data_IF_810963982297
#
_entry.id   IF_810963982297
#
_cell.length_a   1.000
_cell.length_b   1.000
_cell.length_c   1.000
_cell.angle_alpha   90.00
_cell.angle_beta   90.00
_cell.angle_gamma   90.00
#
_symmetry.space_group_name_H-M   'P 1'
#
loop_
_entity.id
_entity.type
_entity.pdbx_description
1 polymer ?
#
# COMPACT_ATOMS: atom_id res chain seq x y z
N UNK A 1 -5.59 30.60 39.28
CA UNK A 1 -4.87 30.92 37.51
C UNK A 1 -5.81 29.83 37.40
N UNK A 2 -6.09 30.51 36.14
CA UNK A 2 -7.31 29.91 35.22
C UNK A 2 -6.59 28.46 34.28
N UNK A 3 -7.00 27.37 34.86
CA UNK A 3 -7.42 26.11 33.83
C UNK A 3 -7.48 26.04 32.80
N UNK A 4 -8.19 26.92 31.96
CA UNK A 4 -8.21 26.83 30.88
C UNK A 4 -7.24 28.18 30.09
N UNK A 5 -7.15 29.08 30.71
CA UNK A 5 -5.37 29.77 29.94
C UNK A 5 -4.63 28.32 29.78
N UNK A 6 -3.90 27.67 30.96
CA UNK A 6 -3.20 26.30 30.99
C UNK A 6 -3.23 25.74 29.88
N UNK A 7 -4.79 25.33 29.32
CA UNK A 7 -5.33 24.11 28.33
C UNK A 7 -5.19 24.99 27.33
N UNK A 8 -5.20 26.29 27.02
CA UNK A 8 -5.16 26.99 25.58
C UNK A 8 -3.68 27.12 25.25
N UNK A 9 -2.95 27.55 26.10
CA UNK A 9 -1.33 27.45 25.87
C UNK A 9 -0.71 26.05 25.55
N UNK A 10 -1.50 25.24 26.38
CA UNK A 10 -0.88 23.91 25.57
C UNK A 10 -1.11 23.23 24.59
N UNK A 11 -2.32 23.46 24.07
CA UNK A 11 -2.73 23.37 22.85
C UNK A 11 -2.52 24.08 21.68
N UNK A 12 -1.90 25.55 21.85
CA UNK A 12 -0.89 26.36 21.22
C UNK A 12 0.10 25.79 20.94
N UNK A 13 0.79 25.52 21.89
CA UNK A 13 2.76 24.52 22.38
C UNK A 13 2.36 23.43 21.56
N UNK A 14 1.16 22.68 21.17
CA UNK A 14 1.20 21.14 20.55
C UNK A 14 1.02 21.85 19.21
N UNK A 15 0.42 22.66 19.06
CA UNK A 15 -0.24 23.18 17.47
C UNK A 15 1.18 23.57 17.15
N UNK A 16 2.10 24.38 17.39
CA UNK A 16 3.35 24.97 17.19
C UNK A 16 4.11 23.85 16.69
N UNK A 17 4.77 23.07 17.97
CA UNK A 17 5.65 21.59 17.59
C UNK A 17 5.28 21.04 16.34
N UNK A 18 3.54 20.83 16.23
CA UNK A 18 2.68 20.18 15.26
C UNK A 18 3.46 20.76 13.75
N UNK A 19 3.45 21.67 13.71
CA UNK A 19 3.63 23.08 12.19
C UNK A 19 5.02 23.07 12.04
N UNK A 20 5.88 23.18 13.30
CA UNK A 20 7.38 22.74 12.75
C UNK A 20 7.40 21.76 12.16
N UNK A 21 7.39 20.63 12.50
CA UNK A 21 7.75 19.21 12.42
C UNK A 21 6.70 19.01 10.59
N UNK A 22 6.08 19.25 10.36
CA UNK A 22 5.11 19.10 8.89
C UNK A 22 6.15 20.64 8.07
N UNK A 23 6.42 21.60 8.75
CA UNK A 23 7.48 22.32 7.96
C UNK A 23 8.59 21.74 7.56
N UNK A 24 9.55 20.64 8.74
CA UNK A 24 10.58 20.12 8.58
C UNK A 24 10.70 18.98 7.68
N UNK A 25 9.39 18.16 7.86
CA UNK A 25 9.54 17.32 6.89
C UNK A 25 8.94 17.73 5.65
N UNK A 26 8.51 18.63 5.34
CA UNK A 26 8.14 19.56 3.74
C UNK A 26 9.91 20.27 3.46
N UNK A 27 10.23 20.50 4.03
CA UNK A 27 11.86 20.70 3.44
C UNK A 27 12.40 19.30 3.25
N UNK A 28 12.26 18.02 4.49
CA UNK A 28 12.84 17.15 3.87
C UNK A 28 12.87 16.43 2.58
N UNK A 29 11.67 16.50 2.61
CA UNK A 29 10.87 15.80 1.41
C UNK A 29 11.41 16.68 0.17
N UNK A 30 11.17 18.23 0.08
CA UNK A 30 11.99 19.04 -1.04
C UNK A 30 13.29 18.72 -1.43
N UNK A 31 14.49 18.50 0.11
CA UNK A 31 15.56 18.34 -0.45
C UNK A 31 15.89 16.83 -1.10
N UNK A 32 14.53 16.02 -0.69
CA UNK A 32 14.95 14.29 -1.46
C UNK A 32 14.59 14.55 -2.71
N UNK A 33 13.48 15.38 -2.88
CA UNK A 33 12.95 15.10 -4.50
C UNK A 33 14.29 15.98 -5.21
N UNK A 34 14.95 16.76 -5.03
CA UNK A 34 16.06 17.90 -5.70
C UNK A 34 17.14 16.89 -5.59
N UNK A 35 17.69 15.54 -4.23
CA UNK A 35 18.61 14.94 -4.75
C UNK A 35 18.44 14.14 -6.12
N UNK A 36 16.78 13.45 -5.77
CA UNK A 36 16.33 12.54 -6.72
C UNK A 36 16.76 12.78 -8.09
N UNK A 37 16.05 14.03 -8.27
CA UNK A 37 16.13 14.86 -10.10
C UNK A 37 17.61 15.22 -9.77
N UNK A 38 18.79 15.53 -9.46
CA UNK A 38 20.27 15.38 -9.55
C UNK A 38 20.61 14.32 -9.78
N UNK A 39 20.36 12.98 -9.20
CA UNK A 39 20.80 12.21 -9.62
C UNK A 39 20.61 11.37 -10.77
N UNK A 40 19.31 11.79 -11.22
CA UNK A 40 18.55 11.57 -12.31
C UNK A 40 19.22 12.00 -13.69
N UNK A 41 19.22 13.59 -13.34
CA UNK A 41 20.21 14.21 -15.05
C UNK A 41 21.97 13.35 -14.83
N UNK A 42 22.29 13.23 -13.36
CA UNK A 42 23.90 12.78 -13.79
C UNK A 42 23.29 11.36 -14.29
N UNK A 43 22.72 10.35 -14.06
CA UNK A 43 22.36 9.43 -14.69
C UNK A 43 21.90 9.30 -16.24
N UNK A 44 21.37 11.05 -17.02
CA UNK A 44 21.21 10.95 -17.98
C UNK A 44 22.52 11.46 -19.19
N UNK A 45 23.23 12.19 -17.99
CA UNK A 45 24.12 12.35 -18.26
C UNK A 45 25.51 11.22 -18.72
N UNK A 46 25.72 10.48 -17.80
CA UNK A 46 26.46 9.41 -17.86
C UNK A 46 26.04 8.42 -19.38
N UNK A 47 24.59 8.09 -19.15
CA UNK A 47 24.25 7.57 -20.48
C UNK A 47 24.61 8.19 -22.04
N UNK A 48 24.49 9.52 -21.90
CA UNK A 48 24.76 10.58 -23.13
C UNK A 48 26.20 10.21 -23.22
N UNK A 49 26.92 9.95 -22.61
CA UNK A 49 28.43 9.97 -22.30
C UNK A 49 28.92 8.88 -22.86
N UNK A 50 28.25 7.30 -22.23
CA UNK A 50 28.39 6.17 -22.56
C UNK A 50 28.12 5.41 -23.95
N UNK A 51 26.64 6.26 -24.03
CA UNK A 51 26.26 5.75 -25.82
C UNK A 51 27.23 6.90 -26.60
N UNK A 52 27.95 8.08 -26.82
CA UNK A 52 28.66 8.87 -27.40
C UNK A 52 30.23 7.29 -27.71
N UNK A 53 30.27 7.03 -26.28
CA UNK A 53 31.83 6.35 -26.20
C UNK A 53 31.41 5.09 -27.10
N UNK A 54 30.44 4.23 -26.84
CA UNK A 54 29.68 3.03 -28.37
C UNK A 54 29.82 3.29 -29.10
N UNK A 55 29.56 4.49 -29.77
CA UNK A 55 29.67 5.05 -31.21
C UNK A 55 30.87 5.27 -31.59
N UNK A 56 31.52 5.93 -31.18
CA UNK A 56 33.15 6.23 -30.97
C UNK A 56 33.91 4.69 -31.28
N UNK A 57 33.73 3.69 -30.33
CA UNK A 57 34.13 2.50 -30.39
C UNK A 57 33.83 1.78 -31.60
N UNK A 58 32.31 2.01 -31.67
CA UNK A 58 31.50 1.17 -33.13
C UNK A 58 32.38 1.81 -34.33
N UNK A 59 32.46 3.05 -34.67
CA UNK A 59 33.41 3.74 -35.87
C UNK A 59 34.83 3.36 -36.05
N UNK A 60 35.03 3.38 -34.66
CA UNK A 60 37.06 2.91 -34.78
C UNK A 60 36.97 1.18 -35.34
N UNK A 61 35.83 0.47 -34.77
CA UNK A 61 35.65 -0.95 -35.26
C UNK A 61 35.40 -1.07 -36.64
N UNK A 62 34.71 -0.39 -37.40
CA UNK A 62 34.23 0.03 -38.48
C UNK A 62 35.44 0.42 -39.60
N UNK A 63 36.06 1.55 -38.81
CA UNK A 63 37.32 1.79 -39.70
C UNK A 63 38.42 0.92 -39.51
N UNK A 64 38.29 0.05 -38.36
CA UNK A 64 39.47 -1.13 -38.41
C UNK A 64 39.04 -2.29 -39.50
N UNK A 65 37.83 -2.41 -39.32
CA UNK A 65 37.39 -3.63 -40.14
C UNK A 65 37.51 -3.01 -41.81
N UNK A 66 37.37 -1.92 -42.17
CA UNK A 66 37.17 -1.53 -43.47
C UNK A 66 38.89 -1.32 -44.05
N UNK A 67 39.91 -0.79 -42.75
CA UNK A 67 41.63 -0.78 -43.41
C UNK A 67 41.80 -2.07 -43.72
N UNK A 68 41.80 -3.31 -42.78
CA UNK A 68 41.78 -4.80 -42.77
C UNK A 68 41.42 -5.13 -44.44
N UNK A 69 40.26 -4.50 -44.82
CA UNK A 69 39.41 -5.64 -45.91
C UNK A 69 39.94 -4.30 -47.38
N UNK A 70 40.74 -3.15 -47.19
CA UNK A 70 41.44 -2.34 -47.99
C UNK A 70 42.90 -3.11 -48.04
N UNK A 71 43.37 -4.03 -47.67
CA UNK A 71 44.43 -4.83 -47.86
C UNK A 71 43.85 -5.88 -48.49
N UNK A 72 43.99 -6.04 -49.71
CA UNK A 72 43.64 -6.85 -50.57
C UNK A 72 44.92 -8.08 -50.40
N UNK A 73 43.89 -9.14 -50.78
CA UNK A 73 45.02 -10.43 -50.15
C UNK A 73 46.54 -9.98 -50.93
N UNK A 74 47.67 -9.96 -50.07
CA UNK A 74 48.92 -9.87 -51.27
C UNK A 74 49.43 -11.71 -51.64
N UNK A 75 49.48 -11.28 -52.79
CA UNK A 75 50.21 -12.76 -54.08
C UNK A 75 50.63 -13.08 -53.17
N UNK A 76 50.77 -14.56 -52.85
CA UNK A 76 51.92 -15.47 -51.97
C UNK A 76 53.19 -15.33 -52.44
N UNK A 77 53.79 -14.52 -53.66
CA UNK A 77 55.62 -14.43 -53.65
C UNK A 77 55.83 -13.23 -52.84
N UNK A 78 54.73 -12.48 -52.15
CA UNK A 78 55.45 -11.22 -51.19
C UNK A 78 55.39 -11.35 -49.71
N UNK A 79 54.74 -12.82 -49.27
CA UNK A 79 54.64 -12.88 -48.13
C UNK A 79 55.97 -13.43 -47.37
N UNK A 80 57.07 -13.88 -48.25
CA UNK A 80 58.12 -14.64 -47.98
C UNK A 80 59.50 -13.35 -47.26
N UNK A 81 59.68 -12.59 -48.20
CA UNK A 81 59.96 -11.25 -47.82
C UNK A 81 59.50 -10.65 -46.15
N UNK A 82 58.31 -10.33 -45.93
CA UNK A 82 57.96 -9.72 -44.83
C UNK A 82 57.28 -10.66 -43.90
N UNK A 83 57.95 -11.85 -43.72
CA UNK A 83 57.84 -12.83 -42.17
C UNK A 83 57.97 -11.74 -41.40
N UNK A 84 57.00 -11.34 -40.42
CA UNK A 84 57.32 -10.98 -39.12
C UNK A 84 58.43 -11.86 -38.16
N UNK A 85 59.15 -11.73 -38.15
CA UNK A 85 60.20 -12.31 -36.78
C UNK A 85 59.62 -12.53 -35.86
N UNK A 86 59.24 -14.41 -36.17
CA UNK A 86 59.06 -15.20 -35.01
C UNK A 86 59.09 -14.56 -33.72
N UNK A 87 60.74 -14.31 -33.24
CA UNK A 87 60.44 -13.56 -32.29
C UNK A 87 59.35 -12.43 -31.49
N UNK A 88 59.62 -11.41 -32.15
CA UNK A 88 58.37 -10.19 -32.30
C UNK A 88 57.32 -11.23 -32.10
N UNK A 89 56.71 -11.52 -32.69
CA UNK A 89 55.49 -12.34 -32.87
C UNK A 89 55.06 -13.21 -31.65
N UNK A 90 55.91 -14.24 -31.19
CA UNK A 90 56.22 -14.95 -29.75
C UNK A 90 55.79 -13.74 -28.88
N UNK A 91 57.11 -12.84 -28.48
CA UNK A 91 56.95 -11.58 -27.57
C UNK A 91 54.92 -10.76 -27.56
N UNK A 92 54.53 -10.83 -28.80
CA UNK A 92 53.41 -9.98 -29.06
C UNK A 92 52.43 -10.67 -28.13
N UNK A 93 52.36 -12.17 -29.25
CA UNK A 93 51.44 -12.87 -28.00
C UNK A 93 51.58 -13.23 -26.80
N UNK A 94 52.84 -13.42 -26.39
CA UNK A 94 52.87 -13.73 -24.80
C UNK A 94 52.46 -12.80 -23.99
N UNK A 95 52.56 -11.42 -24.78
CA UNK A 95 51.98 -9.85 -24.29
C UNK A 95 50.54 -9.78 -24.43
N UNK A 96 49.98 -10.66 -25.06
CA UNK A 96 48.51 -10.35 -25.46
C UNK A 96 48.10 -11.68 -24.19
N UNK A 97 48.52 -12.74 -24.25
CA UNK A 97 48.10 -14.05 -23.16
C UNK A 97 48.20 -13.36 -21.78
N UNK A 98 49.44 -12.59 -21.18
CA UNK A 98 49.49 -12.03 -20.36
C UNK A 98 47.97 -11.04 -19.70
N UNK A 99 47.99 -10.19 -21.25
CA UNK A 99 46.88 -8.85 -20.55
C UNK A 99 45.47 -9.97 -20.77
N UNK A 100 45.73 -10.80 -21.21
CA UNK A 100 43.95 -11.81 -21.14
C UNK A 100 44.25 -12.52 -19.60
N UNK A 101 45.56 -13.24 -19.18
CA UNK A 101 45.19 -13.71 -17.78
C UNK A 101 44.95 -12.46 -16.95
N UNK A 102 45.45 -11.65 -16.77
CA UNK A 102 45.03 -10.54 -16.20
C UNK A 102 43.68 -10.05 -16.20
N UNK A 103 43.26 -9.67 -17.46
CA UNK A 103 41.94 -9.35 -17.28
C UNK A 103 41.19 -10.55 -16.80
N UNK A 104 41.24 -11.90 -16.94
CA UNK A 104 40.72 -12.71 -16.96
C UNK A 104 40.66 -13.10 -14.91
N UNK A 105 41.78 -12.93 -14.44
CA UNK A 105 42.04 -12.47 -12.93
C UNK A 105 40.81 -11.32 -12.16
N UNK A 106 41.18 -9.86 -12.90
CA UNK A 106 40.52 -9.02 -12.53
C UNK A 106 38.72 -9.37 -12.39
N UNK A 107 38.69 -9.59 -13.78
CA UNK A 107 36.87 -10.40 -14.20
C UNK A 107 36.39 -11.27 -13.15
N UNK A 108 37.35 -12.67 -12.44
CA UNK A 108 37.07 -13.30 -11.31
C UNK A 108 37.17 -12.84 -10.15
N UNK A 109 37.55 -12.19 -9.80
CA UNK A 109 37.93 -10.94 -8.35
C UNK A 109 36.86 -9.97 -8.27
N UNK A 110 36.43 -8.98 -9.24
CA UNK A 110 34.80 -8.51 -9.73
C UNK A 110 33.93 -9.44 -9.08
N UNK A 111 33.90 -10.55 -9.51
CA UNK A 111 32.38 -11.57 -9.64
C UNK A 111 32.60 -12.39 -8.63
N UNK A 112 33.44 -12.60 -7.93
CA UNK A 112 33.21 -12.55 -6.55
C UNK A 112 33.31 -12.07 -5.93
N UNK A 113 33.83 -10.08 -5.48
CA UNK A 113 33.25 -9.97 -4.99
C UNK A 113 31.38 -9.24 -4.98
N UNK A 114 31.33 -9.09 -6.21
CA UNK A 114 29.78 -9.05 -6.52
C UNK A 114 28.83 -10.07 -6.28
N UNK A 115 29.17 -11.67 -6.10
CA UNK A 115 28.40 -12.54 -5.22
C UNK A 115 29.05 -12.49 -4.14
N UNK A 116 29.68 -11.86 -3.31
CA UNK A 116 29.59 -11.63 -2.02
C UNK A 116 29.10 -10.57 -1.37
N UNK A 117 28.55 -9.39 -2.49
CA UNK A 117 27.59 -8.51 -2.00
C UNK A 117 25.97 -8.83 -2.05
N UNK A 118 25.79 -9.93 -3.30
CA UNK A 118 24.53 -10.81 -3.48
C UNK A 118 24.15 -11.30 -2.18
N UNK A 119 24.99 -12.10 -1.60
CA UNK A 119 24.98 -13.02 -0.16
C UNK A 119 24.85 -12.15 0.97
N UNK A 120 25.35 -11.11 0.78
CA UNK A 120 24.99 -10.23 1.85
C UNK A 120 23.81 -9.52 2.02
N UNK A 121 23.51 -9.08 0.63
CA UNK A 121 22.03 -8.16 0.80
C UNK A 121 21.05 -9.36 0.67
N UNK A 122 20.86 -10.62 -0.12
CA UNK A 122 20.26 -11.73 0.72
C UNK A 122 20.18 -12.13 1.87
N UNK A 123 21.11 -12.06 2.71
CA UNK A 123 21.13 -12.15 4.35
C UNK A 123 20.55 -11.31 5.02
N UNK A 124 20.51 -9.93 4.49
CA UNK A 124 20.37 -8.72 5.52
C UNK A 124 18.66 -8.96 5.31
N UNK A 125 18.43 -8.96 3.61
CA UNK A 125 16.97 -9.23 3.58
C UNK A 125 16.23 -10.33 3.91
N UNK A 126 16.93 -11.29 3.91
CA UNK A 126 16.07 -12.66 4.75
C UNK A 126 15.99 -12.37 6.34
N UNK A 127 16.92 -11.76 6.94
CA UNK A 127 17.08 -11.04 7.88
C UNK A 127 15.99 -9.91 8.38
N UNK A 128 15.50 -8.62 7.17
CA UNK A 128 14.86 -8.30 7.00
C UNK A 128 13.28 -8.80 7.45
N UNK A 129 13.43 -9.45 6.61
CA UNK A 129 12.05 -10.14 6.29
C UNK A 129 11.46 -11.68 7.47
N UNK A 130 12.39 -11.85 8.27
CA UNK A 130 12.20 -13.09 9.36
C UNK A 130 11.87 -11.56 10.81
N UNK A 131 12.42 -10.51 10.70
CA UNK A 131 12.10 -9.50 11.53
C UNK A 131 10.77 -9.17 11.31
N UNK A 132 10.27 -8.76 10.19
CA UNK A 132 8.99 -8.02 9.47
C UNK A 132 7.85 -9.20 9.71
N UNK A 133 8.25 -10.54 9.63
CA UNK A 133 7.31 -11.48 9.56
C UNK A 133 6.81 -12.21 11.43
N UNK A 134 7.59 -11.33 11.82
CA UNK A 134 7.58 -11.76 13.54
C UNK A 134 8.05 -10.56 14.54
N UNK A 135 7.12 -9.41 14.15
CA UNK A 135 7.29 -7.97 14.98
C UNK A 135 7.42 -8.18 16.56
N UNK A 136 6.49 -9.12 16.72
CA UNK A 136 6.75 -9.99 18.75
C UNK A 136 8.25 -10.22 19.07
N UNK A 137 8.93 -10.53 18.11
CA UNK A 137 10.61 -10.76 18.76
C UNK A 137 11.25 -9.31 18.71
N UNK A 138 10.88 -8.42 17.98
CA UNK A 138 11.19 -6.83 17.92
C UNK A 138 11.12 -6.09 19.35
N UNK A 139 9.61 -6.10 19.29
CA UNK A 139 9.02 -5.68 20.87
C UNK A 139 9.22 -6.47 22.10
N UNK A 140 9.80 -7.70 22.06
CA UNK A 140 10.17 -8.66 22.99
C UNK A 140 10.93 -8.21 24.16
N UNK A 141 12.20 -7.71 23.81
CA UNK A 141 12.85 -6.51 24.56
C UNK A 141 12.87 -5.67 25.19
N UNK A 142 12.05 -5.24 24.76
CA UNK A 142 11.68 -3.81 24.87
C UNK A 142 9.99 -4.15 25.92
N UNK A 143 9.52 -5.08 25.94
CA UNK A 143 8.44 -5.55 27.08
C UNK A 143 8.73 -6.56 28.15
N UNK A 144 10.20 -6.99 27.77
CA UNK A 144 10.40 -7.63 29.27
C UNK A 144 11.10 -6.50 29.93
N UNK A 145 11.46 -5.76 29.49
CA UNK A 145 11.88 -4.16 30.00
C UNK A 145 10.64 -3.40 30.96
N UNK A 146 9.59 -3.21 30.38
CA UNK A 146 8.87 -2.99 30.57
C UNK A 146 8.13 -3.82 32.24
N UNK A 147 8.17 -5.19 31.93
CA UNK A 147 7.54 -5.94 32.93
C UNK A 147 8.45 -6.05 33.99
N UNK A 148 9.55 -6.36 34.13
CA UNK A 148 10.60 -5.92 34.95
C UNK A 148 9.82 -4.54 35.82
N UNK A 149 10.50 -3.27 35.16
CA UNK A 149 10.33 -2.02 35.52
C UNK A 149 8.28 -2.07 36.28
N UNK A 150 7.61 -2.65 35.96
CA UNK A 150 6.51 -2.69 36.83
C UNK A 150 6.69 -3.45 37.54
N UNK A 151 7.02 -4.73 37.63
CA UNK A 151 6.99 -5.43 38.81
C UNK A 151 7.96 -4.49 40.05
N UNK A 152 8.91 -4.01 39.78
CA UNK A 152 9.93 -3.52 40.32
C UNK A 152 9.12 -2.03 41.73
N UNK A 153 8.59 -1.16 40.81
CA UNK A 153 6.98 -0.21 41.08
C UNK A 153 6.23 -0.81 41.92
N UNK A 154 5.97 -2.16 41.65
CA UNK A 154 4.72 -2.58 42.14
C UNK A 154 5.14 -3.06 43.60
N UNK A 155 6.37 -3.62 43.57
CA UNK A 155 6.93 -3.95 45.18
C UNK A 155 7.50 -2.84 45.75
N UNK A 156 8.04 -1.80 44.77
CA UNK A 156 7.95 -0.70 46.00
C UNK A 156 7.00 -0.06 46.30
N UNK A 157 5.97 -0.21 45.89
CA UNK A 157 4.53 0.57 46.23
C UNK A 157 4.04 -0.53 47.14
N UNK A 158 4.23 -2.11 46.98
CA UNK A 158 3.56 -3.04 48.49
C UNK A 158 4.46 -2.64 49.43
N UNK A 159 5.83 -2.00 49.21
CA UNK A 159 6.88 -1.59 50.53
C UNK A 159 6.48 -0.39 51.63
N UNK A 160 5.97 0.45 50.60
CA UNK A 160 5.48 1.94 51.14
C UNK A 160 4.09 1.72 51.81
N UNK A 161 3.11 0.78 51.12
CA UNK A 161 2.40 0.50 51.84
C UNK A 161 2.32 -0.07 53.11
N UNK A 162 2.80 -1.19 53.21
CA UNK A 162 3.48 -1.95 54.60
C UNK A 162 4.58 -1.34 55.53
N UNK A 163 5.33 -0.02 54.96
CA UNK A 163 6.07 0.91 55.92
C UNK A 163 4.87 1.96 56.36
N UNK A 164 4.10 2.29 55.79
CA UNK A 164 2.59 3.36 56.00
C UNK A 164 2.25 2.64 57.62
N UNK A 165 1.44 1.45 56.89
CA UNK A 165 0.61 0.72 58.09
C UNK A 165 1.51 0.36 58.87
N UNK A 166 2.80 -0.02 59.26
CA UNK A 166 3.22 -0.02 60.67
C UNK A 166 3.71 1.16 61.59
N UNK A 167 4.01 2.63 60.93
CA UNK A 167 4.19 3.86 61.10
C UNK A 167 2.66 4.50 61.90
N UNK A 168 1.38 3.67 61.17
CA UNK A 168 0.37 4.09 61.46
C UNK A 168 -0.16 3.68 62.84
N UNK A 169 0.02 2.27 62.72
CA UNK A 169 0.26 1.87 64.06
C UNK A 169 1.05 1.88 65.33
N UNK A 170 2.53 2.40 64.76
CA UNK A 170 2.91 2.84 66.04
C UNK A 170 2.87 4.32 66.51
N UNK A 171 2.56 5.05 65.58
CA UNK A 171 1.17 6.51 66.18
C UNK A 171 0.18 5.93 66.80
N UNK A 172 -0.33 5.37 66.39
CA UNK A 172 -1.70 4.74 67.12
C UNK A 172 -1.54 4.25 68.95
N UNK A 173 -0.46 3.36 69.15
CA UNK A 173 -0.05 3.21 70.27
C UNK A 173 0.63 4.37 70.98
N UNK A 174 1.48 4.89 70.24
CA UNK A 174 2.32 6.01 70.95
C UNK A 174 0.72 7.01 71.47
N UNK A 175 0.19 7.43 70.86
CA UNK A 175 -1.20 8.01 70.94
C UNK A 175 -2.19 7.41 72.46
N UNK A 176 -1.72 6.29 72.41
CA UNK A 176 -2.44 5.31 73.71
C UNK A 176 -1.89 5.63 74.57
N UNK A 177 -0.39 5.82 74.70
CA UNK A 177 0.56 5.85 75.72
C UNK A 177 0.62 6.99 75.83
N UNK A 178 0.26 8.40 75.48
CA UNK A 178 0.45 9.96 76.01
C UNK A 178 -1.09 9.82 76.61
N UNK A 179 -2.23 9.37 76.14
CA UNK A 179 -3.41 9.44 76.76
C UNK A 179 -3.47 8.66 78.05
N UNK A 180 -3.18 7.85 78.21
CA UNK A 180 -2.92 7.29 79.31
C UNK A 180 -1.71 7.95 80.55
N UNK A 181 -0.88 8.51 79.92
CA UNK A 181 -0.09 9.51 80.74
C UNK A 181 -0.60 10.34 81.12
N UNK A 182 -1.28 10.79 80.24
CA UNK A 182 -2.81 12.45 80.79
C UNK A 182 -3.26 12.44 81.78
N UNK A 183 -3.85 10.52 81.39
CA UNK A 183 -4.95 10.51 82.63
C UNK A 183 -4.02 9.87 83.55
N UNK A 184 -3.08 9.19 83.82
CA UNK A 184 -2.17 9.20 84.82
C UNK A 184 -1.91 10.13 85.77
N UNK A 185 -1.43 11.64 84.95
CA UNK A 185 -1.01 12.67 85.27
C UNK A 185 -2.48 13.52 86.01
N UNK A 186 -3.24 13.70 85.38
CA UNK A 186 -4.67 13.67 85.90
C UNK A 186 -5.12 13.37 87.15
N UNK A 187 -5.38 12.00 87.16
CA UNK A 187 -5.27 11.26 88.69
C UNK A 187 -4.57 11.89 89.62
N UNK A 188 -3.29 11.88 89.47
CA UNK A 188 -2.60 12.69 90.49
C UNK A 188 -2.70 13.54 90.88
N UNK A 189 -3.03 14.21 90.11
CA UNK A 189 -3.08 15.61 89.77
C UNK A 189 -4.54 16.54 91.50
N UNK A 190 -5.73 15.27 91.05
CA UNK A 190 -6.73 14.92 91.44
C UNK A 190 -6.70 14.38 93.33
N UNK A 191 -5.35 13.45 93.01
CA UNK A 191 -4.97 12.85 94.75
C UNK A 191 -4.55 14.10 95.24
N UNK A 192 -3.86 14.90 94.69
CA UNK A 192 -2.70 16.00 95.14
C UNK A 192 -4.02 17.31 95.93
N UNK A 193 -4.91 17.50 95.71
CA UNK A 193 -5.68 18.15 95.82
C UNK A 193 -5.57 19.38 96.33
N UNK A 194 -4.99 20.33 95.67
CA UNK A 194 -4.41 21.68 95.28
C UNK A 194 -5.46 22.45 94.67
N UNK A 195 -6.66 23.59 95.41
CA UNK A 195 -6.71 24.49 94.51
C UNK A 195 -6.33 25.05 93.74
N UNK A 196 -6.37 25.08 92.66
CA UNK A 196 -5.43 25.92 91.78
C UNK A 196 -5.99 26.92 91.29
N UNK A 197 -6.39 28.50 91.89
CA UNK A 197 -6.69 29.88 91.83
C UNK A 197 -5.28 30.73 92.06
N UNK A 198 -4.05 30.74 91.35
CA UNK A 198 -3.41 31.09 90.75
C UNK A 198 -3.17 31.48 89.68
N UNK A 199 -2.83 32.86 89.08
CA UNK A 199 -2.20 33.43 87.95
C UNK A 199 -1.03 33.63 87.87
N UNK A 200 0.20 32.38 88.16
CA UNK A 200 1.39 32.30 88.13
C UNK A 200 1.63 31.10 86.92
N UNK A 201 2.06 31.35 85.68
CA UNK A 201 1.54 30.22 84.47
C UNK A 201 3.17 29.26 84.97
N UNK A 202 3.03 28.18 86.07
CA UNK A 202 3.99 27.09 86.50
C UNK A 202 4.66 27.04 84.62
N UNK A 203 6.13 27.27 84.72
CA UNK A 203 6.58 27.08 83.48
C UNK A 203 6.91 25.60 82.70
N UNK A 204 6.63 24.70 83.93
CA UNK A 204 6.18 23.75 83.12
C UNK A 204 4.93 23.46 82.20
N UNK A 205 3.87 23.80 82.57
CA UNK A 205 2.67 24.29 81.77
C UNK A 205 3.23 25.03 80.05
N UNK A 206 3.36 26.04 80.55
CA UNK A 206 4.13 26.69 78.98
C UNK A 206 5.34 26.45 78.16
N UNK A 207 6.35 25.61 79.06
CA UNK A 207 6.88 24.48 78.36
C UNK A 207 5.84 23.50 77.57
N UNK A 208 5.20 22.88 78.25
CA UNK A 208 4.45 21.70 77.28
C UNK A 208 3.33 22.41 76.18
N UNK A 209 3.16 24.03 76.35
CA UNK A 209 2.24 24.24 75.61
C UNK A 209 3.48 24.72 74.27
N UNK A 210 4.43 25.11 74.82
CA UNK A 210 5.43 25.23 73.60
C UNK A 210 6.08 24.24 72.67
N UNK A 211 6.16 22.94 73.75
CA UNK A 211 6.30 21.43 72.79
C UNK A 211 4.89 21.40 72.29
N UNK A 212 3.92 21.47 72.30
CA UNK A 212 2.65 21.03 71.60
C UNK A 212 2.83 21.94 70.09
N UNK A 213 3.04 23.75 70.84
CA UNK A 213 2.80 23.99 69.37
C UNK A 213 4.04 23.75 68.30
N UNK A 214 5.60 23.44 68.86
CA UNK A 214 6.43 22.99 67.85
C UNK A 214 5.65 21.75 67.10
N UNK A 215 5.35 20.93 67.88
CA UNK A 215 5.03 19.74 67.32
C UNK A 215 4.35 19.61 66.05
N UNK A 216 2.75 20.91 66.54
CA UNK A 216 1.74 20.67 65.63
C UNK A 216 2.63 21.43 64.30
N UNK A 217 3.41 22.43 64.83
CA UNK A 217 4.40 23.36 63.60
C UNK A 217 5.01 21.93 62.46
N UNK A 218 5.88 21.24 63.23
CA UNK A 218 6.29 20.40 62.69
C UNK A 218 5.78 19.04 61.77
N UNK A 219 4.12 18.68 62.38
CA UNK A 219 3.28 17.95 61.77
C UNK A 219 2.36 18.74 60.48
N UNK A 220 2.26 20.05 60.69
CA UNK A 220 1.74 20.92 59.51
C UNK A 220 2.92 21.06 58.47
N UNK A 221 4.33 21.22 58.74
CA UNK A 221 4.92 21.29 57.65
C UNK A 221 5.24 19.74 57.06
N UNK A 222 5.45 18.59 57.78
CA UNK A 222 5.75 17.67 57.10
C UNK A 222 4.47 17.23 56.20
N UNK A 223 3.09 17.38 56.66
CA UNK A 223 1.65 17.47 56.31
C UNK A 223 1.76 18.32 54.82
N UNK A 224 2.82 19.31 54.79
CA UNK A 224 2.82 20.67 53.65
C UNK A 224 3.32 19.64 52.72
N UNK A 225 4.80 19.12 52.84
CA UNK A 225 5.84 18.69 52.19
C UNK A 225 5.11 17.20 51.51
N UNK A 226 4.47 16.34 52.52
CA UNK A 226 3.38 15.28 51.73
C UNK A 226 2.57 15.77 50.24
N UNK A 227 1.44 17.05 51.01
CA UNK A 227 0.97 16.68 49.59
C UNK A 227 1.33 17.72 48.46
N UNK A 228 2.82 18.39 48.41
CA UNK A 228 3.50 18.81 47.39
C UNK A 228 4.02 17.31 46.35
N UNK A 229 4.94 16.64 47.69
CA UNK A 229 5.20 15.09 47.05
C UNK A 229 3.87 14.43 46.34
N UNK A 230 2.65 14.32 46.77
CA UNK A 230 1.89 13.61 46.25
C UNK A 230 1.11 14.08 44.86
N UNK A 231 1.75 15.73 44.72
CA UNK A 231 0.67 16.65 43.70
C UNK A 231 1.93 16.65 42.71
N UNK A 232 3.40 16.17 42.98
CA UNK A 232 4.43 15.93 41.90
C UNK A 232 4.28 14.29 41.17
N UNK A 233 3.96 13.72 42.00
CA UNK A 233 3.28 11.82 41.76
C UNK A 233 2.03 12.33 40.86
N UNK A 234 1.39 13.37 40.88
CA UNK A 234 0.42 13.21 40.34
C UNK A 234 -0.06 13.68 38.58
N UNK A 235 1.19 14.76 38.73
CA UNK A 235 1.94 15.73 37.57
C UNK A 235 2.52 14.78 36.75
N UNK A 236 3.61 13.46 37.24
CA UNK A 236 4.26 12.44 36.71
C UNK A 236 3.29 11.70 36.09
N UNK A 237 2.60 11.14 36.85
CA UNK A 237 1.64 10.22 36.44
C UNK A 237 1.24 10.56 35.35
N UNK A 238 0.50 11.82 35.14
CA UNK A 238 -0.39 12.61 34.15
C UNK A 238 0.39 12.80 32.67
N UNK A 239 2.12 13.25 33.33
CA UNK A 239 3.12 12.79 31.97
C UNK A 239 3.17 11.45 31.74
N UNK A 240 3.77 10.82 32.26
CA UNK A 240 3.56 9.45 31.99
C UNK A 240 1.96 8.98 30.73
N UNK A 241 0.32 9.06 31.60
CA UNK A 241 -0.33 8.98 30.58
C UNK A 241 -0.53 9.78 29.22
N UNK A 242 0.16 10.81 29.08
CA UNK A 242 0.25 11.34 27.99
C UNK A 242 1.60 10.91 27.30
N UNK A 243 2.55 9.96 27.26
CA UNK A 243 3.50 9.55 26.42
C UNK A 243 3.08 8.05 26.65
N UNK A 244 2.22 7.76 26.91
CA UNK A 244 1.74 7.01 26.82
C UNK A 244 0.17 6.65 25.73
N UNK A 245 -0.20 7.33 25.59
CA UNK A 245 -1.20 7.75 24.67
C UNK A 245 -0.51 8.17 23.78
N UNK A 246 0.80 9.19 23.55
CA UNK A 246 1.40 8.95 22.35
C UNK A 246 2.34 8.00 21.48
N UNK A 247 2.68 7.24 22.55
CA UNK A 247 3.20 5.87 21.93
C UNK A 247 2.07 5.11 21.33
N UNK A 248 0.74 4.72 22.14
CA UNK A 248 0.18 3.86 20.96
C UNK A 248 -0.47 4.41 19.69
N UNK A 249 -0.65 6.21 19.92
CA UNK A 249 -0.68 6.36 18.86
C UNK A 249 0.05 6.08 17.71
N UNK A 250 1.11 6.52 17.68
CA UNK A 250 2.43 6.37 16.99
C UNK A 250 2.26 4.85 16.62
N UNK A 251 2.39 3.98 17.59
CA UNK A 251 2.25 2.36 17.36
C UNK A 251 1.23 2.03 16.27
N UNK A 252 -0.16 2.66 16.43
CA UNK A 252 -1.55 2.43 15.89
C UNK A 252 -1.30 3.00 13.83
N UNK A 253 -0.30 4.23 13.71
CA UNK A 253 -0.16 5.00 13.45
C UNK A 253 0.96 4.27 12.09
N UNK A 254 1.60 3.41 12.87
CA UNK A 254 2.92 2.28 11.99
C UNK A 254 2.55 1.22 11.63
N UNK A 255 1.40 0.73 12.68
CA UNK A 255 0.25 -0.49 12.26
C UNK A 255 -0.29 -0.29 11.18
N UNK A 256 -0.93 0.65 10.86
CA UNK A 256 -1.65 1.08 9.68
C UNK A 256 -0.70 1.38 8.28
N UNK A 257 0.26 2.16 8.48
CA UNK A 257 1.68 2.28 7.36
C UNK A 257 1.68 0.77 7.05
N UNK A 258 2.31 -0.25 8.35
CA UNK A 258 2.35 -1.45 7.94
C UNK A 258 1.25 -2.32 7.13
N UNK A 259 0.39 -1.95 7.13
CA UNK A 259 -1.17 -2.56 6.15
C UNK A 259 -1.09 -2.01 4.97
N UNK A 260 -0.84 -0.47 4.98
CA UNK A 260 -0.56 0.11 3.27
C UNK A 260 0.40 -0.15 2.92
N UNK A 261 1.55 -0.69 3.51
CA UNK A 261 2.73 -1.24 2.71
C UNK A 261 2.40 -2.55 2.00
N UNK A 262 1.86 -3.70 2.80
CA UNK A 262 1.82 -5.10 2.93
C UNK A 262 0.50 -4.47 1.59
N UNK A 263 0.08 -4.03 1.30
CA UNK A 263 -1.52 -4.30 0.25
C UNK A 263 -0.89 -3.50 -0.98
N UNK A 264 -0.08 -2.39 -1.08
CA UNK A 264 0.83 -1.96 -2.03
C UNK A 264 1.74 -3.29 -2.83
N UNK A 265 2.29 -4.22 -1.95
CA UNK A 265 3.07 -5.23 -2.38
C UNK A 265 2.23 -6.10 -2.55
N UNK A 266 1.05 -6.60 -1.90
CA UNK A 266 0.31 -7.46 -2.95
C UNK A 266 -0.59 -6.83 -4.19
N UNK A 267 -0.37 -5.80 -4.84
CA UNK A 267 -1.07 -5.01 -5.21
C UNK A 267 -0.26 -5.04 -6.51
N UNK A 268 1.12 -5.11 -6.35
CA UNK A 268 2.34 -5.07 -7.43
C UNK A 268 2.64 -6.30 -7.68
N UNK A 269 2.23 -7.63 -6.63
CA UNK A 269 2.75 -9.14 -7.11
C UNK A 269 0.99 -9.10 -7.79
N UNK A 270 0.33 -9.09 -7.93
CA UNK A 270 -1.06 -9.22 -8.25
C UNK A 270 -1.22 -8.73 -10.04
N UNK A 271 -0.74 -7.14 -10.01
CA UNK A 271 -0.35 -6.57 -11.68
C UNK A 271 0.65 -7.51 -12.32
N UNK A 272 1.76 -7.58 -11.43
CA UNK A 272 3.11 -8.69 -12.03
C UNK A 272 2.73 -10.14 -11.94
N UNK A 273 1.75 -10.84 -11.47
CA UNK A 273 1.11 -11.85 -12.32
C UNK A 273 -0.13 -12.16 -13.48
N UNK A 274 -0.89 -10.53 -13.74
CA UNK A 274 -1.41 -9.81 -14.69
C UNK A 274 -0.37 -9.01 -15.72
N UNK A 275 0.50 -9.20 -15.38
CA UNK A 275 1.23 -8.87 -16.93
C UNK A 275 1.13 -9.73 -18.14
N UNK A 276 -0.09 -9.30 -18.92
CA UNK A 276 0.36 -10.67 -19.94
C UNK A 276 1.64 -10.87 -20.68
N UNK A 277 1.70 -12.37 -20.47
CA UNK A 277 2.37 -12.45 -21.14
C UNK A 277 3.19 -12.37 -22.42
N UNK A 278 4.50 -12.02 -22.62
CA UNK A 278 5.56 -11.18 -23.49
C UNK A 278 4.80 -12.11 -25.06
N UNK A 279 4.23 -13.72 -25.02
CA UNK A 279 3.43 -14.01 -26.02
C UNK A 279 2.36 -13.36 -26.54
N UNK A 280 1.50 -13.08 -24.98
CA UNK A 280 0.00 -12.49 -25.36
C UNK A 280 0.47 -10.49 -26.00
N UNK A 281 1.52 -10.02 -25.47
CA UNK A 281 1.79 -9.06 -26.11
C UNK A 281 2.21 -9.15 -27.44
N UNK A 282 2.75 -9.86 -27.85
CA UNK A 282 3.34 -10.24 -29.18
C UNK A 282 2.08 -10.23 -30.24
N UNK A 283 1.02 -11.05 -29.55
CA UNK A 283 -0.48 -11.75 -30.40
C UNK A 283 -1.54 -10.74 -30.34
N UNK A 284 -1.55 -9.75 -29.28
CA UNK A 284 -2.23 -8.50 -29.20
C UNK A 284 -1.77 -7.41 -30.52
N UNK A 285 -0.15 -7.28 -30.30
CA UNK A 285 0.33 -6.95 -31.52
C UNK A 285 0.15 -7.40 -32.97
N UNK A 286 0.13 -8.84 -33.75
CA UNK A 286 -0.09 -9.59 -34.36
C UNK A 286 -1.85 -9.10 -34.90
N UNK A 287 -2.18 -9.01 -33.83
CA UNK A 287 -4.07 -8.79 -34.29
C UNK A 287 -4.42 -7.78 -34.53
N UNK A 288 -3.62 -6.56 -33.45
CA UNK A 288 -3.49 -4.83 -34.13
C UNK A 288 -2.86 -4.83 -35.63
N UNK A 289 -1.69 -5.48 -36.10
CA UNK A 289 -1.44 -4.96 -37.19
C UNK A 289 -2.25 -6.04 -38.22
N UNK A 290 -3.24 -6.80 -37.72
CA UNK A 290 -3.77 -7.69 -38.90
C UNK A 290 -5.05 -6.87 -39.17
N UNK A 291 -5.94 -5.98 -37.93
CA UNK A 291 -6.77 -5.37 -37.89
C UNK A 291 -6.39 -3.81 -38.89
N UNK A 292 -5.09 -3.64 -38.47
CA UNK A 292 -4.97 -2.33 -39.01
C UNK A 292 -5.00 -2.48 -40.67
N UNK A 293 -4.14 -3.62 -41.27
CA UNK A 293 -4.03 -4.07 -42.57
C UNK A 293 -5.28 -4.30 -43.62
N UNK A 294 -6.41 -4.63 -42.55
CA UNK A 294 -7.76 -4.48 -42.97
C UNK A 294 -8.29 -3.89 -42.97
N UNK A 295 -8.11 -2.81 -42.19
CA UNK A 295 -8.94 -1.22 -42.36
C UNK A 295 -8.38 -0.51 -43.44
N UNK A 296 -6.28 -0.78 -43.76
CA UNK A 296 -6.17 -0.08 -44.81
C UNK A 296 -6.62 -0.60 -46.65
N UNK A 297 -6.50 -2.03 -45.95
CA UNK A 297 -7.34 -2.80 -47.14
C UNK A 297 -9.00 -2.43 -47.77
N UNK A 298 -9.57 -2.27 -46.63
CA UNK A 298 -11.05 -2.11 -46.52
C UNK A 298 -11.32 0.01 -47.36
N UNK A 299 -10.47 0.32 -46.63
CA UNK A 299 -10.48 2.19 -46.59
C UNK A 299 -9.66 2.15 -48.68
N UNK A 300 -8.97 1.30 -48.97
CA UNK A 300 -8.65 1.45 -50.20
C UNK A 300 -9.55 0.89 -51.08
N UNK A 301 -10.50 -0.33 -50.84
CA UNK A 301 -11.61 -1.14 -51.60
C UNK A 301 -12.58 0.24 -51.48
N UNK A 302 -13.22 0.77 -50.71
CA UNK A 302 -13.83 1.77 -50.36
C UNK A 302 -13.37 3.19 -51.75
N UNK A 303 -12.57 3.79 -51.32
CA UNK A 303 -11.82 4.65 -51.98
C UNK A 303 -11.73 3.97 -53.85
N UNK A 304 -11.63 2.68 -54.51
CA UNK A 304 -11.86 2.29 -55.61
C UNK A 304 -12.93 2.48 -55.98
N UNK A 305 -14.10 1.97 -55.24
CA UNK A 305 -15.61 1.92 -55.33
C UNK A 305 -16.32 3.50 -55.42
N UNK A 306 -15.67 3.98 -54.82
CA UNK A 306 -15.99 5.90 -54.74
C UNK A 306 -15.55 6.68 -56.13
N UNK A 307 -14.33 6.16 -56.81
CA UNK A 307 -13.81 6.29 -58.22
C UNK A 307 -14.54 5.61 -59.27
N UNK A 308 -15.05 4.20 -59.28
CA UNK A 308 -15.96 3.74 -60.15
C UNK A 308 -17.39 4.19 -60.49
N UNK A 309 -17.74 4.59 -58.78
CA UNK A 309 -19.13 5.35 -58.90
C UNK A 309 -19.06 6.89 -59.82
N UNK A 310 -18.01 7.71 -59.15
CA UNK A 310 -18.21 8.76 -59.52
C UNK A 310 -17.63 8.95 -61.47
N UNK A 311 -17.15 7.85 -61.90
CA UNK A 311 -16.79 7.45 -63.20
C UNK A 311 -18.12 7.22 -63.51
N UNK A 312 -19.31 6.27 -63.39
CA UNK A 312 -20.35 5.78 -63.92
C UNK A 312 -21.45 7.33 -63.94
N UNK A 313 -21.01 8.34 -62.81
CA UNK A 313 -21.72 9.13 -62.22
C UNK A 313 -21.61 10.16 -64.04
N UNK A 314 -19.75 10.54 -64.11
CA UNK A 314 -19.95 11.26 -65.20
C UNK A 314 -20.33 10.72 -66.49
N UNK A 315 -20.25 9.41 -66.50
CA UNK A 315 -20.40 8.75 -67.95
C UNK A 315 -22.37 9.00 -68.04
N UNK A 316 -22.88 8.98 -66.99
CA UNK A 316 -24.30 9.16 -67.12
C UNK A 316 -24.67 10.59 -67.17
N UNK A 317 -23.75 11.57 -66.54
CA UNK A 317 -23.81 12.81 -67.05
C UNK A 317 -23.81 13.47 -68.24
N UNK A 318 -22.52 12.77 -68.69
CA UNK A 318 -22.14 12.95 -70.15
C UNK A 318 -23.50 12.71 -71.18
N UNK A 319 -24.04 11.11 -70.51
CA UNK A 319 -25.20 10.85 -71.51
C UNK A 319 -26.13 11.91 -71.62
N UNK A 320 -26.54 12.15 -70.45
CA UNK A 320 -27.75 13.15 -70.18
C UNK A 320 -27.85 14.04 -70.82
N UNK A 321 -25.76 14.78 -71.16
CA UNK A 321 -25.45 16.22 -71.28
C UNK A 321 -25.64 15.93 -73.48
N UNK A 322 -25.67 14.48 -73.69
CA UNK A 322 -25.63 14.18 -75.29
C UNK A 322 -26.93 13.34 -75.90
N UNK A 323 -27.79 14.00 -74.91
CA UNK A 323 -29.47 13.53 -75.75
C UNK A 323 -29.93 15.04 -76.06
N UNK A 324 -30.15 15.15 -77.63
CA UNK A 324 -30.26 16.89 -78.20
C UNK A 324 -31.58 15.77 -78.53
N UNK A 325 -33.01 16.04 -77.39
CA UNK A 325 -34.13 16.62 -78.05
C UNK A 325 -35.40 16.00 -77.66
N UNK A 326 -35.15 15.57 -75.73
CA UNK A 326 -36.01 15.03 -75.29
C UNK A 326 -36.71 15.57 -74.14
N UNK A 327 -36.09 16.84 -73.87
CA UNK A 327 -35.93 17.88 -72.48
C UNK A 327 -37.27 18.64 -72.07
N UNK A 328 -38.32 18.46 -72.70
CA UNK A 328 -39.43 18.87 -71.87
C UNK A 328 -40.58 18.52 -71.10
N UNK A 329 -41.09 17.33 -70.91
CA UNK A 329 -42.29 16.61 -70.47
C UNK A 329 -42.03 15.43 -69.40
N UNK A 330 -40.75 14.81 -69.97
CA UNK A 330 -40.95 12.87 -69.07
C UNK A 330 -39.87 12.92 -68.35
N UNK A 331 -38.52 13.73 -68.02
CA UNK A 331 -37.88 14.11 -67.45
C UNK A 331 -37.72 14.10 -65.76
N UNK A 332 -38.35 15.52 -65.71
CA UNK A 332 -39.17 16.34 -64.34
C UNK A 332 -39.69 15.99 -63.27
N UNK A 333 -40.96 15.27 -63.64
CA UNK A 333 -41.11 13.89 -63.29
C UNK A 333 -41.10 12.86 -62.44
N UNK A 334 -40.52 12.54 -63.17
CA UNK A 334 -39.68 10.93 -62.83
C UNK A 334 -38.11 11.29 -61.88
N UNK A 335 -37.64 12.19 -61.99
CA UNK A 335 -36.47 13.09 -61.22
C UNK A 335 -37.12 13.63 -59.81
N UNK A 336 -37.85 14.22 -59.80
CA UNK A 336 -38.68 14.73 -58.60
C UNK A 336 -39.86 13.43 -57.76
N UNK A 337 -40.34 12.03 -58.08
CA UNK A 337 -40.74 11.43 -57.92
C UNK A 337 -39.65 10.39 -57.49
N UNK A 338 -37.85 10.30 -57.97
CA UNK A 338 -36.80 9.40 -57.85
C UNK A 338 -36.05 10.22 -56.34
N UNK A 339 -36.56 11.83 -56.34
CA UNK A 339 -35.68 12.63 -55.11
C UNK A 339 -36.89 12.06 -53.95
N UNK A 340 -38.09 12.27 -54.51
CA UNK A 340 -39.19 11.73 -52.97
C UNK A 340 -38.69 10.64 -52.46
N UNK A 341 -38.25 9.52 -53.32
CA UNK A 341 -37.75 8.11 -52.59
C UNK A 341 -36.53 8.70 -52.34
N UNK A 342 -35.80 9.03 -52.70
CA UNK A 342 -34.51 9.03 -51.67
C UNK A 342 -34.72 9.68 -50.65
N UNK A 343 -34.91 10.87 -50.36
CA UNK A 343 -35.80 12.23 -49.33
C UNK A 343 -36.20 11.17 -48.58
N UNK A 344 -37.20 10.08 -48.66
CA UNK A 344 -38.31 9.42 -47.94
C UNK A 344 -37.72 8.24 -47.22
N UNK A 345 -36.24 7.56 -48.26
CA UNK A 345 -35.30 6.88 -47.61
C UNK A 345 -34.23 7.28 -46.55
N UNK A 346 -33.95 8.28 -46.88
CA UNK A 346 -33.18 9.11 -46.13
C UNK A 346 -34.13 9.37 -44.42
N UNK A 347 -34.89 10.15 -45.02
CA UNK A 347 -35.81 10.40 -43.62
C UNK A 347 -36.18 9.26 -42.91
N UNK A 348 -36.15 7.63 -43.54
CA UNK A 348 -36.79 6.45 -42.84
C UNK A 348 -35.43 6.23 -41.80
N UNK A 349 -34.23 6.06 -42.84
CA UNK A 349 -32.83 5.80 -42.18
C UNK A 349 -32.40 6.92 -40.81
N UNK A 350 -32.87 8.12 -40.94
CA UNK A 350 -32.46 9.06 -39.98
C UNK A 350 -33.39 8.46 -38.42
N UNK A 351 -35.16 8.39 -39.08
CA UNK A 351 -35.47 7.87 -37.82
C UNK A 351 -35.45 6.74 -37.38
N UNK A 352 -34.83 5.30 -38.04
CA UNK A 352 -34.24 4.22 -37.19
C UNK A 352 -32.94 4.21 -36.58
N UNK A 353 -32.19 5.37 -36.88
CA UNK A 353 -30.76 5.75 -36.36
C UNK A 353 -31.31 6.52 -35.24
N UNK A 354 -32.19 7.30 -34.98
CA UNK A 354 -33.42 8.32 -34.00
C UNK A 354 -33.39 7.21 -32.63
N UNK A 355 -34.43 6.34 -33.41
CA UNK A 355 -34.54 5.23 -32.39
C UNK A 355 -33.73 4.29 -32.05
N UNK A 356 -32.76 3.93 -32.82
CA UNK A 356 -31.34 3.20 -31.87
C UNK A 356 -30.76 3.46 -31.17
N UNK A 357 -30.29 5.01 -31.42
CA UNK A 357 -29.34 5.96 -30.44
C UNK A 357 -30.60 6.00 -29.12
N UNK A 358 -31.94 5.83 -29.00
CA UNK A 358 -32.98 6.12 -28.04
C UNK A 358 -33.03 5.29 -27.63
N UNK A 359 -32.93 3.74 -28.56
CA UNK A 359 -32.68 2.52 -27.40
C UNK A 359 -31.46 2.35 -26.63
N UNK A 360 -30.63 2.50 -27.54
CA UNK A 360 -29.00 2.43 -26.57
C UNK A 360 -29.03 3.14 -25.39
N UNK A 361 -29.61 4.10 -25.72
CA UNK A 361 -29.32 5.64 -24.50
C UNK A 361 -30.15 4.96 -23.10
N UNK A 362 -31.72 4.65 -23.65
CA UNK A 362 -32.26 4.13 -22.58
C UNK A 362 -31.69 2.56 -22.04
N UNK A 363 -31.01 1.54 -22.83
CA UNK A 363 -30.46 0.54 -21.94
C UNK A 363 -29.70 0.92 -21.53
N UNK A 364 -28.67 2.02 -21.80
CA UNK A 364 -27.50 2.45 -20.70
C UNK A 364 -27.84 3.12 -19.88
N UNK A 365 -28.96 3.63 -19.84
CA UNK A 365 -29.66 4.44 -18.64
C UNK A 365 -30.24 3.18 -17.47
N UNK A 366 -30.81 2.07 -17.87
CA UNK A 366 -31.00 1.13 -17.53
C UNK A 366 -29.60 0.12 -16.83
N UNK A 367 -28.48 0.34 -17.61
CA UNK A 367 -27.56 -0.40 -16.90
C UNK A 367 -26.77 0.17 -16.16
N UNK A 368 -26.97 1.43 -16.11
CA UNK A 368 -26.40 2.62 -15.01
C UNK A 368 -26.90 2.79 -14.10
N UNK A 369 -28.61 2.59 -13.96
CA UNK A 369 -29.38 2.20 -12.82
C UNK A 369 -29.12 0.70 -11.85
N UNK A 370 -28.96 0.18 -12.79
CA UNK A 370 -28.53 -1.42 -12.09
C UNK A 370 -27.08 -1.36 -11.82
N UNK A 371 -25.63 -0.71 -12.20
CA UNK A 371 -25.04 -0.67 -12.21
C UNK A 371 -24.86 0.27 -10.38
N UNK A 372 -25.94 1.83 -10.34
CA UNK A 372 -26.13 2.16 -9.33
C UNK A 372 -26.71 1.25 -8.26
N UNK A 373 -27.71 0.13 -8.45
CA UNK A 373 -28.63 -0.47 -7.52
C UNK A 373 -27.86 -1.20 -6.90
N UNK A 374 -26.50 -2.40 -8.21
CA UNK A 374 -25.51 -3.11 -7.42
C UNK A 374 -24.60 -2.68 -6.79
N UNK A 375 -23.84 -1.27 -6.97
CA UNK A 375 -23.07 -0.62 -6.27
C UNK A 375 -23.49 -0.27 -4.28
N UNK A 376 -25.08 -0.11 -4.80
CA UNK A 376 -25.64 -0.06 -3.56
C UNK A 376 -26.33 -1.18 -2.70
N UNK A 377 -26.41 -2.50 -3.62
CA UNK A 377 -26.32 -3.77 -2.63
C UNK A 377 -25.08 -3.96 -2.11
N UNK A 378 -23.97 -3.74 -3.08
CA UNK A 378 -22.46 -4.03 -2.29
C UNK A 378 -22.14 -3.52 -0.85
N UNK A 379 -23.03 -2.04 -0.64
CA UNK A 379 -22.92 -1.44 0.39
C UNK A 379 -23.17 -2.20 1.45
N UNK A 380 -24.51 -2.71 1.29
CA UNK A 380 -25.30 -3.04 2.55
C UNK A 380 -25.19 -4.46 2.92
N UNK A 381 -24.36 -5.38 2.14
CA UNK A 381 -23.97 -6.97 2.49
C UNK A 381 -22.18 -7.33 2.46
N UNK A 382 -21.66 -6.47 2.95
CA UNK A 382 -20.35 -6.35 4.06
C UNK A 382 -20.42 -7.96 4.73
N UNK A 383 -21.11 -8.83 4.15
CA UNK A 383 -21.39 -10.44 5.17
C UNK A 383 -22.24 -10.90 4.44
N UNK A 384 -22.27 -11.67 3.67
CA UNK A 384 -22.66 -12.98 3.32
C UNK A 384 -21.87 -13.90 4.42
N UNK A 385 -22.54 -14.26 5.61
CA UNK A 385 -22.32 -15.32 6.26
C UNK A 385 -22.09 -16.56 5.70
N UNK A 386 -20.69 -16.93 6.10
CA UNK A 386 -20.26 -17.95 5.65
C UNK A 386 -21.13 -19.23 5.83
N UNK A 387 -21.95 -19.31 6.94
CA UNK A 387 -22.99 -20.30 7.05
C UNK A 387 -24.02 -20.47 6.02
N UNK A 388 -24.09 -19.10 5.69
CA UNK A 388 -25.53 -19.04 4.37
C UNK A 388 -25.40 -19.62 3.38
N UNK A 389 -23.77 -19.36 3.03
CA UNK A 389 -23.19 -19.74 1.58
C UNK A 389 -23.00 -21.30 1.59
N UNK A 390 -22.33 -21.59 3.01
CA UNK A 390 -22.20 -23.29 3.43
C UNK A 390 -23.74 -23.92 3.26
N UNK A 391 -24.77 -23.65 3.33
CA UNK A 391 -25.89 -24.27 3.96
C UNK A 391 -26.52 -24.42 2.49
N UNK A 392 -26.37 -23.19 1.48
CA UNK A 392 -26.68 -23.36 0.06
C UNK A 392 -26.18 -24.36 -1.26
N UNK A 393 -24.58 -24.41 -0.87
CA UNK A 393 -23.77 -25.26 -1.27
C UNK A 393 -24.18 -26.82 -1.28
N UNK A 394 -24.27 -27.05 0.24
CA UNK A 394 -24.76 -28.26 0.46
C UNK A 394 -26.50 -28.69 0.21
N UNK A 395 -27.35 -27.45 -0.32
CA UNK A 395 -28.24 -28.06 -0.92
C UNK A 395 -28.68 -28.00 -1.89
N UNK A 396 -27.80 -27.14 -3.08
CA UNK A 396 -27.54 -27.49 -4.60
C UNK A 396 -26.44 -28.75 -4.61
N UNK A 397 -25.82 -29.01 -3.88
CA UNK A 397 -25.27 -30.55 -3.66
C UNK A 397 -26.39 -31.55 -3.58
N UNK A 398 -26.88 -31.59 -2.61
CA UNK A 398 -28.10 -32.43 -2.38
C UNK A 398 -28.68 -32.45 -3.67
N UNK A 399 -29.22 -31.18 -4.44
CA UNK A 399 -30.50 -31.45 -5.77
C UNK A 399 -29.59 -32.10 -6.89
N UNK A 400 -28.93 -32.22 -7.21
CA UNK A 400 -27.15 -32.39 -7.82
C UNK A 400 -27.71 -33.98 -7.77
N UNK A 401 -26.86 -34.89 -6.42
CA UNK A 401 -27.22 -36.05 -6.34
C UNK A 401 -28.79 -36.45 -6.48
N UNK A 402 -30.06 -35.74 -6.34
CA UNK A 402 -31.50 -36.49 -6.56
C UNK A 402 -31.87 -36.59 -7.92
N UNK A 403 -30.62 -35.55 -8.69
CA UNK A 403 -31.07 -35.96 -10.24
C UNK A 403 -30.21 -36.65 -10.44
N UNK A 404 -28.97 -36.65 -9.92
CA UNK A 404 -28.12 -37.84 -10.54
C UNK A 404 -28.79 -39.44 -10.62
N UNK A 405 -29.60 -39.33 -8.95
CA UNK A 405 -30.40 -40.65 -9.08
C UNK A 405 -31.45 -41.22 -9.52
N UNK A 406 -32.10 -39.77 -10.77
CA UNK A 406 -33.32 -40.15 -11.27
C UNK A 406 -32.73 -39.82 -12.48
N UNK A 407 -31.43 -40.01 -13.09
CA UNK A 407 -30.88 -40.36 -14.52
C UNK A 407 -30.89 -41.48 -13.90
N UNK A 408 -29.77 -41.93 -13.13
CA UNK A 408 -29.11 -43.33 -13.18
C UNK A 408 -30.21 -44.40 -12.91
N UNK A 409 -31.77 -43.93 -12.96
CA UNK A 409 -32.85 -44.99 -13.11
C UNK A 409 -32.92 -45.33 -14.25
N UNK A 410 -32.84 -46.68 -14.46
CA UNK A 410 -33.24 -47.50 -15.71
C UNK A 410 -34.66 -47.00 -16.30
N UNK A 411 -35.71 -46.95 -15.25
CA UNK A 411 -37.24 -46.94 -15.45
C UNK A 411 -37.34 -45.54 -15.74
N UNK A 412 -36.44 -44.94 -16.20
CA UNK A 412 -36.97 -43.35 -16.60
C UNK A 412 -36.84 -42.83 -17.71
N UNK A 413 -37.10 -42.11 -18.17
CA UNK A 413 -38.00 -41.86 -19.91
C UNK A 413 -36.36 -40.78 -20.56
N UNK A 414 -36.15 -41.51 -21.38
CA UNK A 414 -35.06 -40.31 -22.43
C UNK A 414 -35.49 -39.21 -21.99
N UNK A 415 -36.58 -38.81 -22.62
CA UNK A 415 -37.26 -37.17 -22.04
C UNK A 415 -36.37 -36.65 -21.24
N UNK A 416 -36.99 -37.30 -19.98
CA UNK A 416 -36.99 -36.52 -18.64
C UNK A 416 -35.53 -36.93 -18.68
N UNK A 417 -34.52 -37.70 -18.68
CA UNK A 417 -33.67 -37.99 -18.28
C UNK A 417 -32.65 -36.57 -18.84
N UNK A 418 -32.55 -36.00 -20.61
CA UNK A 418 -32.28 -35.35 -21.16
C UNK A 418 -32.35 -33.62 -20.21
N UNK A 419 -33.98 -33.63 -19.76
CA UNK A 419 -34.43 -32.27 -19.02
C UNK A 419 -33.67 -32.02 -18.07
N UNK A 420 -33.32 -33.51 -17.54
CA UNK A 420 -32.38 -33.65 -15.66
C UNK A 420 -31.19 -33.58 -16.22
N UNK A 421 -30.71 -33.52 -17.32
CA UNK A 421 -29.29 -33.73 -17.61
C UNK A 421 -28.82 -32.16 -18.04
N UNK A 422 -29.94 -31.34 -18.39
CA UNK A 422 -29.16 -30.05 -18.44
C UNK A 422 -29.48 -29.05 -17.72
N UNK A 423 -30.62 -29.65 -16.19
CA UNK A 423 -30.58 -28.93 -14.96
C UNK A 423 -30.07 -28.78 -14.11
N UNK A 424 -28.71 -30.36 -14.16
CA UNK A 424 -27.76 -30.71 -13.42
C UNK A 424 -26.63 -29.91 -13.75
N UNK A 425 -26.70 -29.53 -15.85
CA UNK A 425 -25.26 -28.67 -15.89
C UNK A 425 -25.23 -26.98 -15.49
N UNK A 426 -26.88 -26.87 -15.60
CA UNK A 426 -27.09 -25.17 -15.08
C UNK A 426 -26.75 -25.05 -13.24
N UNK A 427 -26.88 -26.34 -12.40
CA UNK A 427 -26.56 -26.51 -10.93
C UNK A 427 -25.22 -26.64 -11.11
N UNK A 428 -24.44 -27.46 -11.96
CA UNK A 428 -23.15 -27.83 -11.50
C UNK A 428 -22.52 -26.28 -12.24
N UNK A 429 -22.60 -25.68 -13.04
CA UNK A 429 -22.14 -24.26 -13.25
C UNK A 429 -22.53 -23.00 -12.11
N UNK A 430 -23.71 -23.20 -11.33
CA UNK A 430 -24.06 -22.31 -10.36
C UNK A 430 -23.40 -22.90 -9.15
N UNK A 431 -23.25 -23.72 -9.00
CA UNK A 431 -22.01 -24.58 -7.34
C UNK A 431 -20.57 -23.94 -8.05
N UNK A 432 -20.34 -24.10 -9.29
CA UNK A 432 -19.29 -23.63 -9.61
C UNK A 432 -18.87 -21.98 -9.50
N UNK A 433 -19.76 -21.29 -9.60
CA UNK A 433 -19.99 -19.45 -9.51
C UNK A 433 -19.70 -19.44 -7.92
N UNK A 434 -20.64 -20.25 -7.11
CA UNK A 434 -20.55 -19.78 -5.92
C UNK A 434 -18.92 -20.32 -5.22
N UNK A 435 -18.42 -21.36 -5.44
CA UNK A 435 -17.34 -21.98 -4.72
C UNK A 435 -16.29 -20.86 -5.32
N UNK A 436 -16.11 -20.24 -7.05
CA UNK A 436 -14.97 -19.19 -7.06
C UNK A 436 -15.26 -18.07 -6.71
N UNK A 437 -16.44 -17.09 -6.15
CA UNK A 437 -16.81 -16.34 -5.26
C UNK A 437 -15.93 -16.54 -3.52
N UNK A 438 -16.19 -18.12 -3.09
CA UNK A 438 -15.46 -18.25 -1.83
C UNK A 438 -14.38 -18.39 -2.25
N UNK A 439 -13.47 -19.34 -2.97
CA UNK A 439 -12.01 -18.83 -3.09
C UNK A 439 -11.38 -17.70 -3.62
N UNK A 440 -12.25 -16.44 -3.85
CA UNK A 440 -11.52 -15.03 -3.77
C UNK A 440 -11.55 -14.83 -2.77
N UNK A 441 -12.29 -14.97 -1.75
CA UNK A 441 -12.29 -14.62 -0.15
C UNK A 441 -11.00 -15.13 0.54
N UNK A 442 -10.64 -16.35 0.08
CA UNK A 442 -9.55 -17.05 1.03
C UNK A 442 -8.13 -16.73 0.36
N UNK A 443 -7.88 -15.88 -0.92
CA UNK A 443 -6.43 -15.24 -1.11
C UNK A 443 -6.85 -13.65 -0.71
N UNK A 444 -7.05 -13.29 -0.43
CA UNK A 444 -7.07 -11.96 0.85
C UNK A 444 -7.05 -12.13 2.21
#
# INVERSE_FOLDING_TARGET
>A
MDKDLLRRQLVDEIQAEFDSKLRQAKRQKEQAEVELEAASERWRAEKRRLNAEIDRLEAELGDAKAAAARKHPLSDSDRKSAAPDPVALAKLQEAADEKLKKATVEWEHERAQLKSQIDRLEGAVAEAIARASNPLRSTQPVKEQFEIELNRVHKEKTEIEQAFLRAKTEWEQEKLKMTAEMVKLRRAAQIMGRPVDTPEVNPKIRDLENELKEAHAKWSAERGELVKQIHRLEEASRHWDVERRQLNDHAGQLQQAFMRAQAQIQAHESAERTKPTEAQIEQLRREKEKLQTELEATSKAYQSERLQLNGEIERLEERIHYVPGSQDGVSKGVVDQLRKQYEQRLQETIQQKTQLAEQLQSTSSLLEAERARSSAREATHSGLDEKDIAAEVSRVESLIKEIVALIDNPETELSTIIRKNVQKAELDAYLKGILFVLNRGKEA
#
